data_IF_324437477394
#
_entry.id   IF_324437477394
#
_cell.length_a   1.000
_cell.length_b   1.000
_cell.length_c   1.000
_cell.angle_alpha   90.00
_cell.angle_beta   90.00
_cell.angle_gamma   90.00
#
_symmetry.space_group_name_H-M   'P 1'
#
loop_
_entity.id
_entity.type
_entity.pdbx_description
1 polymer ?
#
# COMPACT_ATOMS: atom_id res chain seq x y z
N UNK A 1 -10.45 -19.97 -43.08
CA UNK A 1 -10.69 -20.38 -42.04
C UNK A 1 -10.11 -20.61 -40.80
N UNK A 2 -10.16 -19.74 -40.01
CA UNK A 2 -9.38 -19.39 -38.45
C UNK A 2 -10.07 -20.27 -37.61
N UNK A 3 -9.51 -21.47 -36.98
CA UNK A 3 -10.22 -22.43 -35.75
C UNK A 3 -10.04 -21.74 -34.70
N UNK A 4 -11.13 -21.63 -33.86
CA UNK A 4 -11.04 -20.88 -32.42
C UNK A 4 -10.01 -21.60 -32.22
N UNK A 5 -9.76 -20.88 -31.01
CA UNK A 5 -8.51 -20.87 -30.10
C UNK A 5 -8.74 -22.20 -29.20
N UNK A 6 -8.30 -22.98 -28.82
CA UNK A 6 -8.27 -23.84 -27.56
C UNK A 6 -8.87 -23.53 -26.50
N UNK A 7 -10.04 -23.74 -26.03
CA UNK A 7 -10.84 -23.70 -25.08
C UNK A 7 -9.52 -24.28 -23.75
N UNK A 8 -8.71 -23.43 -23.46
CA UNK A 8 -8.40 -23.47 -21.48
C UNK A 8 -9.36 -24.38 -20.93
N UNK A 9 -8.65 -25.41 -20.21
CA UNK A 9 -9.39 -25.90 -19.79
C UNK A 9 -10.36 -25.72 -18.51
N UNK A 10 -11.29 -25.02 -18.38
CA UNK A 10 -11.74 -24.11 -17.43
C UNK A 10 -11.91 -25.13 -15.53
N UNK A 11 -11.15 -24.77 -15.19
CA UNK A 11 -10.11 -25.00 -13.69
C UNK A 11 -11.44 -25.97 -13.06
N UNK A 12 -10.94 -26.69 -12.01
CA UNK A 12 -11.48 -28.00 -10.84
C UNK A 12 -12.52 -27.87 -10.80
N UNK A 13 -13.36 -28.39 -11.07
CA UNK A 13 -15.05 -28.20 -10.78
C UNK A 13 -14.92 -27.51 -9.32
N UNK A 14 -15.49 -26.86 -8.50
CA UNK A 14 -15.26 -26.45 -7.49
C UNK A 14 -16.53 -27.20 -6.95
N UNK A 15 -16.36 -27.78 -6.07
CA UNK A 15 -17.01 -28.46 -5.23
C UNK A 15 -18.31 -27.49 -4.53
N UNK A 16 -19.54 -28.56 -4.53
CA UNK A 16 -20.88 -27.39 -4.05
C UNK A 16 -20.64 -27.11 -2.99
N UNK A 17 -21.30 -25.86 -2.62
CA UNK A 17 -20.97 -25.24 -1.26
C UNK A 17 -22.25 -25.67 -0.49
N UNK A 18 -21.74 -26.09 0.72
CA UNK A 18 -22.27 -26.67 2.10
C UNK A 18 -23.19 -25.21 2.37
N UNK A 19 -24.60 -25.95 3.00
CA UNK A 19 -25.21 -25.26 3.84
C UNK A 19 -24.52 -24.24 5.29
N UNK A 20 -23.99 -25.18 5.71
CA UNK A 20 -22.72 -24.97 6.63
C UNK A 20 -21.53 -24.00 6.17
N UNK A 21 -21.12 -23.98 5.38
CA UNK A 21 -20.06 -23.04 4.16
C UNK A 21 -20.88 -21.90 4.56
N UNK A 22 -21.93 -22.22 3.49
CA UNK A 22 -22.54 -20.98 3.20
C UNK A 22 -23.34 -19.90 4.36
N UNK A 23 -23.50 -20.17 5.69
CA UNK A 23 -23.81 -19.55 6.76
C UNK A 23 -22.40 -19.15 7.72
N UNK A 24 -21.14 -19.64 7.22
CA UNK A 24 -20.08 -19.18 7.67
C UNK A 24 -19.98 -18.33 7.14
N UNK A 25 -19.98 -18.12 5.73
CA UNK A 25 -19.11 -16.91 4.75
C UNK A 25 -20.18 -15.67 4.89
N UNK A 26 -21.28 -15.94 5.07
CA UNK A 26 -22.70 -14.78 5.05
C UNK A 26 -22.09 -14.08 6.61
N UNK A 27 -21.80 -14.72 7.96
CA UNK A 27 -21.29 -14.55 8.73
C UNK A 27 -20.29 -13.69 8.83
N UNK A 28 -19.25 -14.49 7.92
CA UNK A 28 -17.68 -13.85 7.96
C UNK A 28 -17.96 -12.20 6.78
N UNK A 29 -18.75 -12.38 5.66
CA UNK A 29 -18.85 -11.19 5.06
C UNK A 29 -19.46 -10.10 6.11
N UNK A 30 -20.24 -10.43 6.70
CA UNK A 30 -20.62 -9.62 8.02
C UNK A 30 -19.60 -8.46 8.59
N UNK A 31 -18.89 -9.70 9.08
CA UNK A 31 -17.84 -9.06 9.98
C UNK A 31 -16.70 -8.99 9.45
N UNK A 32 -16.13 -9.31 8.34
CA UNK A 32 -14.70 -8.63 8.09
C UNK A 32 -15.10 -7.46 7.04
N UNK A 33 -16.61 -7.47 6.43
CA UNK A 33 -16.55 -5.84 5.69
C UNK A 33 -16.42 -4.77 7.21
N UNK A 34 -17.22 -5.12 8.05
CA UNK A 34 -17.05 -4.24 8.99
C UNK A 34 -16.15 -3.89 9.85
N UNK A 35 -15.09 -4.67 9.99
CA UNK A 35 -14.05 -4.65 9.89
C UNK A 35 -12.74 -3.30 9.21
N UNK A 36 -13.48 -4.11 8.19
CA UNK A 36 -12.62 -3.37 6.87
C UNK A 36 -13.10 -1.82 6.98
N UNK A 37 -14.54 -1.57 6.89
CA UNK A 37 -15.13 -0.33 6.48
C UNK A 37 -14.68 0.64 8.16
N UNK A 38 -14.34 0.06 9.13
CA UNK A 38 -14.03 0.70 10.57
C UNK A 38 -12.77 1.11 10.44
N UNK A 39 -11.78 -0.17 9.65
CA UNK A 39 -10.31 0.36 9.74
C UNK A 39 -10.11 1.38 8.77
N UNK A 40 -10.78 1.41 7.55
CA UNK A 40 -10.93 2.43 6.61
C UNK A 40 -11.33 3.70 6.93
N UNK A 41 -11.93 4.04 7.99
CA UNK A 41 -12.85 5.07 8.39
C UNK A 41 -11.58 5.68 9.34
N UNK A 42 -10.70 4.62 10.57
CA UNK A 42 -9.92 4.90 11.13
C UNK A 42 -8.58 5.22 10.35
N UNK A 43 -7.94 4.71 9.18
CA UNK A 43 -7.16 5.07 8.64
C UNK A 43 -7.47 6.76 7.88
N UNK A 44 -8.61 7.21 7.58
CA UNK A 44 -8.62 8.02 7.07
C UNK A 44 -9.07 9.63 8.29
N UNK A 45 -9.05 8.99 9.51
CA UNK A 45 -8.67 9.79 10.60
C UNK A 45 -7.06 9.88 11.00
N UNK A 46 -6.43 8.94 10.77
CA UNK A 46 -4.91 9.23 11.23
C UNK A 46 -3.98 9.85 9.91
N UNK A 47 -4.68 9.74 8.54
CA UNK A 47 -3.86 10.49 7.88
C UNK A 47 -4.05 11.80 8.00
N UNK A 48 -5.66 12.76 8.01
CA UNK A 48 -5.25 13.93 8.01
C UNK A 48 -4.06 14.30 8.77
N UNK A 49 -4.31 14.29 10.28
CA UNK A 49 -3.21 14.73 11.19
C UNK A 49 -2.02 14.67 11.27
N UNK A 50 -1.88 13.18 10.54
CA UNK A 50 -0.41 13.11 9.80
C UNK A 50 0.16 13.54 8.74
N UNK A 51 -0.70 14.13 7.75
CA UNK A 51 -0.23 14.72 6.61
C UNK A 51 -0.45 16.08 7.11
N UNK A 52 -1.14 16.77 7.47
CA UNK A 52 -1.07 18.19 8.31
C UNK A 52 0.39 18.10 9.16
N UNK A 53 0.61 17.52 10.05
CA UNK A 53 2.13 17.55 10.82
C UNK A 53 3.05 17.16 10.12
N UNK A 54 3.02 17.02 8.84
CA UNK A 54 4.13 16.79 7.46
C UNK A 54 3.97 17.81 7.15
N UNK A 55 3.07 18.32 6.78
CA UNK A 55 2.90 20.30 6.13
C UNK A 55 3.56 21.04 7.17
N UNK A 56 3.65 20.69 8.29
CA UNK A 56 3.63 22.00 9.37
C UNK A 56 5.34 21.45 9.70
N UNK A 57 5.79 20.53 9.42
CA UNK A 57 7.54 20.19 9.77
C UNK A 57 8.14 19.95 8.20
N UNK A 58 7.57 20.39 6.99
CA UNK A 58 7.78 20.95 5.94
C UNK A 58 7.89 22.32 6.33
N UNK A 59 7.10 22.82 6.40
CA UNK A 59 6.82 24.66 6.54
C UNK A 59 8.19 25.17 7.38
N UNK A 60 7.75 24.36 8.70
CA UNK A 60 9.40 24.79 9.62
C UNK A 60 10.59 24.28 9.46
N UNK A 61 10.61 23.37 8.73
CA UNK A 61 12.16 23.06 8.25
C UNK A 61 12.44 23.91 6.66
N UNK A 62 11.95 24.24 6.50
CA UNK A 62 12.31 25.88 5.09
C UNK A 62 12.20 26.80 6.05
N UNK A 63 11.50 27.23 7.02
CA UNK A 63 11.71 28.25 7.47
C UNK A 63 13.24 28.18 8.86
N UNK A 64 13.82 27.15 9.19
CA UNK A 64 14.56 26.91 9.85
C UNK A 64 15.97 26.37 8.79
N UNK A 65 16.12 26.62 7.79
CA UNK A 65 17.05 26.20 6.77
C UNK A 65 18.39 27.43 6.48
N UNK A 66 17.71 28.66 6.45
CA UNK A 66 18.48 29.91 6.67
C UNK A 66 19.57 29.91 7.51
N UNK A 67 18.56 29.87 9.34
CA UNK A 67 19.61 29.87 10.52
C UNK A 67 20.62 28.89 10.22
N UNK A 68 20.44 27.52 9.44
CA UNK A 68 21.28 26.20 9.99
C UNK A 68 22.64 26.61 9.16
N UNK A 69 21.82 27.12 7.86
CA UNK A 69 22.84 27.22 6.99
C UNK A 69 24.35 28.53 7.30
N UNK A 70 23.73 29.49 8.29
CA UNK A 70 24.29 30.72 8.67
C UNK A 70 25.29 30.04 9.44
N UNK A 71 24.86 29.07 10.78
CA UNK A 71 25.30 28.61 11.38
C UNK A 71 26.23 27.73 10.96
N UNK A 72 26.38 26.67 9.91
CA UNK A 72 27.03 26.02 9.34
C UNK A 72 28.57 27.11 8.50
N UNK A 73 28.22 28.09 8.55
CA UNK A 73 29.04 28.84 7.48
C UNK A 73 30.01 29.59 8.83
N UNK A 74 29.54 29.88 9.83
CA UNK A 74 29.88 29.98 10.97
C UNK A 74 31.38 29.16 11.66
N UNK A 75 30.64 27.88 11.42
CA UNK A 75 31.76 27.05 12.32
C UNK A 75 32.83 26.58 11.29
N UNK A 76 32.65 26.92 9.82
CA UNK A 76 33.78 26.74 8.82
C UNK A 76 34.72 27.88 8.85
N UNK A 77 34.35 28.89 10.12
CA UNK A 77 35.40 29.54 10.00
C UNK A 77 35.46 30.85 8.84
N UNK A 78 34.04 30.82 8.63
CA UNK A 78 33.51 31.13 7.32
C UNK A 78 34.83 30.49 6.08
N UNK A 79 34.95 29.81 5.86
CA UNK A 79 35.75 28.56 4.30
C UNK A 79 34.68 28.29 3.50
N UNK A 80 33.32 28.48 4.38
CA UNK A 80 31.97 28.10 2.88
C UNK A 80 31.64 29.31 2.41
N UNK A 81 31.37 29.28 0.98
CA UNK A 81 30.97 30.20 0.38
C UNK A 81 29.65 31.29 1.06
N UNK A 82 29.28 32.07 0.61
CA UNK A 82 28.10 32.49 1.27
C UNK A 82 27.00 32.20 0.40
N UNK A 83 26.42 31.10 0.75
CA UNK A 83 25.35 30.25 0.29
C UNK A 83 24.02 31.41 0.70
N UNK A 84 23.57 32.02 -0.62
CA UNK A 84 22.52 33.12 -0.17
C UNK A 84 21.18 31.26 -0.12
N UNK A 85 20.36 31.17 0.66
CA UNK A 85 18.92 30.21 0.72
C UNK A 85 18.06 30.64 -0.28
N UNK A 86 17.96 31.96 -1.01
CA UNK A 86 16.93 32.07 -2.35
C UNK A 86 18.33 31.77 -3.50
N UNK A 87 19.08 32.20 -3.62
CA UNK A 87 20.04 30.81 -4.71
C UNK A 87 19.98 29.65 -4.84
N UNK A 88 19.66 28.73 -3.45
CA UNK A 88 19.89 27.35 -3.23
C UNK A 88 18.49 26.85 -3.18
N UNK A 89 17.14 27.22 -2.95
CA UNK A 89 16.13 26.87 -2.77
C UNK A 89 15.05 27.84 -3.63
N UNK A 90 14.70 27.51 -4.60
CA UNK A 90 13.93 28.16 -5.60
C UNK A 90 12.38 28.67 -4.85
N UNK A 91 12.35 29.76 -4.76
CA UNK A 91 10.81 30.37 -4.22
C UNK A 91 9.85 29.58 -4.43
N UNK A 92 9.71 28.63 -5.92
CA UNK A 92 8.28 27.86 -5.67
C UNK A 92 8.38 26.63 -5.39
N UNK A 93 9.87 26.44 -4.96
CA UNK A 93 9.75 24.83 -4.02
C UNK A 93 9.04 24.26 -2.94
N UNK A 94 9.04 25.64 -1.93
CA UNK A 94 8.21 25.55 -0.76
C UNK A 94 6.65 25.42 -1.00
N UNK A 95 5.89 26.49 -1.47
CA UNK A 95 4.75 25.93 -1.77
C UNK A 95 4.17 24.81 -2.81
N UNK A 96 5.05 24.51 -3.98
CA UNK A 96 4.99 23.56 -4.24
C UNK A 96 4.96 21.95 -2.87
N UNK A 97 5.71 21.95 -2.52
CA UNK A 97 6.28 20.57 -1.73
C UNK A 97 5.07 20.67 -1.07
N UNK A 98 4.90 21.79 -0.46
CA UNK A 98 2.86 22.02 0.53
C UNK A 98 2.41 21.07 -0.25
N UNK A 99 2.15 22.33 -0.96
CA UNK A 99 0.63 21.79 -1.81
C UNK A 99 0.55 20.34 -2.30
N UNK A 100 1.83 19.53 -2.64
CA UNK A 100 1.88 18.27 -2.89
C UNK A 100 1.18 17.55 -2.32
N UNK A 101 2.30 17.69 -0.66
CA UNK A 101 1.65 16.92 0.22
C UNK A 101 0.25 16.85 0.48
N UNK A 102 -0.38 18.19 0.75
CA UNK A 102 -1.48 18.54 1.40
C UNK A 102 -2.61 17.83 0.13
N UNK A 103 -2.54 17.76 -0.98
CA UNK A 103 -3.13 17.14 -2.36
C UNK A 103 -3.05 15.50 -2.06
N UNK A 104 -1.91 15.25 -1.86
CA UNK A 104 -1.35 13.83 -1.90
C UNK A 104 -2.17 13.31 -0.67
N UNK A 105 -2.14 14.06 0.61
CA UNK A 105 -3.08 13.77 1.58
C UNK A 105 -4.24 13.51 1.22
N UNK A 106 -5.02 14.89 0.63
CA UNK A 106 -6.64 14.62 0.50
C UNK A 106 -6.85 13.42 -1.12
N UNK A 107 -5.81 13.26 -1.73
CA UNK A 107 -6.33 12.51 -2.55
C UNK A 107 -6.13 10.84 -1.86
N UNK A 108 -5.20 10.71 -0.87
CA UNK A 108 -5.38 9.32 0.22
C UNK A 108 -6.52 9.15 0.79
N UNK A 109 -6.57 10.51 1.58
CA UNK A 109 -7.83 10.09 1.99
C UNK A 109 -9.38 9.75 1.27
N UNK A 110 -9.38 10.42 0.37
CA UNK A 110 -10.50 9.96 -1.10
C UNK A 110 -10.35 8.72 -1.23
N UNK A 111 -9.45 8.62 -1.27
CA UNK A 111 -9.41 6.88 -2.02
C UNK A 111 -9.98 5.97 -0.95
N UNK A 112 -8.75 6.32 0.59
CA UNK A 112 -9.59 5.33 1.88
C UNK A 112 -11.25 5.50 1.40
N UNK A 113 -11.85 6.69 1.47
CA UNK A 113 -13.40 7.04 1.54
C UNK A 113 -13.78 5.83 0.27
N UNK A 114 -13.56 6.10 -0.48
CA UNK A 114 -13.52 5.39 -2.03
C UNK A 114 -14.10 3.91 -1.84
N UNK A 115 -12.77 3.00 -1.44
CA UNK A 115 -12.81 2.11 -1.36
C UNK A 115 -13.96 1.52 0.29
N UNK A 116 -13.63 2.20 1.20
CA UNK A 116 -14.91 2.16 2.35
C UNK A 116 -16.27 2.13 1.25
N UNK A 117 -16.85 3.29 0.40
CA UNK A 117 -18.19 2.84 0.01
C UNK A 117 -17.72 1.48 -0.38
N UNK A 118 -16.97 1.17 -1.78
CA UNK A 118 -17.01 0.08 -2.35
C UNK A 118 -17.46 -1.46 -1.41
N UNK A 119 -16.51 -1.23 -0.42
CA UNK A 119 -16.78 -2.20 0.51
C UNK A 119 -18.06 -2.63 0.87
N UNK A 120 -18.96 -0.99 1.52
CA UNK A 120 -20.00 -1.78 2.03
C UNK A 120 -21.19 -1.74 0.84
N UNK A 121 -21.19 -1.40 -0.39
CA UNK A 121 -22.05 -1.64 -1.75
C UNK A 121 -21.64 -3.14 -2.01
N UNK A 122 -20.27 -3.68 -2.07
CA UNK A 122 -20.28 -5.25 -2.20
C UNK A 122 -21.08 -5.74 -0.85
N UNK A 123 -21.27 -5.79 -0.09
CA UNK A 123 -21.50 -6.36 1.48
C UNK A 123 -22.94 -6.43 1.33
N UNK A 124 -23.43 -5.09 1.30
CA UNK A 124 -25.31 -5.18 0.31
C UNK A 124 -25.57 -6.06 -0.49
N UNK A 125 -25.16 -5.83 -1.66
CA UNK A 125 -25.37 -6.51 -2.83
C UNK A 125 -25.28 -8.50 -2.34
N UNK A 126 -24.09 -8.57 -1.49
CA UNK A 126 -23.98 -10.12 -1.54
C UNK A 126 -24.53 -10.59 -0.20
N UNK A 127 -25.47 -9.75 0.44
CA UNK A 127 -25.89 -10.34 1.64
C UNK A 127 -27.62 -10.37 1.69
N UNK A 128 -27.95 -9.02 1.06
CA UNK A 128 -29.03 -8.59 0.32
C UNK A 128 -29.47 -8.14 -0.69
N UNK A 129 -29.49 -9.04 -1.77
CA UNK A 129 -29.73 -8.59 -3.43
C UNK A 129 -30.46 -8.02 -3.98
N UNK A 130 -30.84 -6.92 -4.39
CA UNK A 130 -32.05 -6.25 -4.91
C UNK A 130 -31.42 -4.89 -5.46
N UNK A 131 -32.05 -4.35 -6.37
CA UNK A 131 -31.76 -3.27 -7.09
C UNK A 131 -31.12 -2.19 -7.07
N UNK A 132 -31.99 -1.47 -5.88
CA UNK A 132 -31.31 -0.18 -5.17
C UNK A 132 -29.75 -0.32 -5.07
N UNK A 133 -29.70 -1.61 -4.75
CA UNK A 133 -28.01 -2.34 -3.96
C UNK A 133 -27.21 -2.40 -5.19
N UNK A 134 -27.93 -3.01 -6.20
CA UNK A 134 -26.93 -3.81 -7.26
C UNK A 134 -26.47 -1.85 -7.92
N UNK A 135 -27.51 -1.08 -8.30
CA UNK A 135 -26.98 0.29 -8.89
C UNK A 135 -26.18 0.95 -8.13
N UNK A 136 -26.13 0.84 -6.75
CA UNK A 136 -24.76 1.39 -5.65
C UNK A 136 -23.63 0.64 -5.87
N UNK A 137 -23.60 -0.67 -6.06
CA UNK A 137 -22.20 -1.45 -6.47
C UNK A 137 -21.74 -1.21 -7.62
N UNK A 138 -22.83 -0.79 -8.61
CA UNK A 138 -22.31 -0.29 -9.76
C UNK A 138 -21.46 1.25 -10.07
N UNK A 139 -22.12 1.82 -9.27
CA UNK A 139 -21.72 3.11 -9.11
C UNK A 139 -20.58 3.10 -8.53
N UNK A 140 -19.95 2.62 -7.34
CA UNK A 140 -19.00 2.28 -6.58
C UNK A 140 -17.67 1.88 -7.63
N UNK A 141 -18.26 0.77 -8.27
CA UNK A 141 -17.64 0.16 -8.92
C UNK A 141 -16.50 1.26 -10.20
N UNK A 142 -17.61 1.92 -11.04
CA UNK A 142 -17.19 2.63 -11.71
C UNK A 142 -16.28 3.97 -11.39
N UNK A 143 -16.73 4.63 -9.95
CA UNK A 143 -16.06 5.15 -8.92
C UNK A 143 -14.13 4.99 -8.85
N UNK A 144 -14.21 3.35 -8.52
CA UNK A 144 -13.31 2.63 -8.35
C UNK A 144 -12.28 2.30 -9.32
N UNK A 145 -12.37 2.36 -10.76
CA UNK A 145 -11.96 1.65 -11.80
C UNK A 145 -10.64 3.02 -12.00
N UNK A 146 -11.05 4.72 -12.33
CA UNK A 146 -10.27 5.56 -12.70
C UNK A 146 -8.93 5.46 -10.84
N UNK A 147 -9.11 4.91 -10.14
CA UNK A 147 -8.27 5.06 -8.70
C UNK A 147 -7.54 3.93 -8.27
N UNK A 148 -7.91 2.52 -9.65
CA UNK A 148 -7.08 1.62 -9.93
C UNK A 148 -6.08 2.26 -11.13
N UNK A 149 -6.75 2.86 -11.54
CA UNK A 149 -5.64 3.52 -13.19
C UNK A 149 -4.81 4.24 -12.70
N UNK A 150 -5.16 5.31 -11.45
CA UNK A 150 -4.08 5.92 -10.96
C UNK A 150 -3.11 5.66 -10.46
N UNK A 151 -3.41 4.64 -9.25
CA UNK A 151 -2.61 3.74 -8.55
C UNK A 151 -1.18 2.60 -9.55
N UNK A 152 -1.90 2.37 -10.68
CA UNK A 152 -1.16 1.53 -12.08
C UNK A 152 -0.05 3.08 -11.97
N UNK A 153 -0.13 4.63 -12.15
CA UNK A 153 0.51 5.28 -12.64
C UNK A 153 1.58 5.97 -11.67
N UNK A 154 1.15 5.60 -10.46
CA UNK A 154 1.28 6.50 -8.79
C UNK A 154 2.73 5.95 -8.79
N UNK A 155 3.73 4.49 -8.56
CA UNK A 155 4.83 3.83 -8.67
C UNK A 155 5.99 4.57 -9.74
N UNK A 156 5.42 4.88 -11.59
CA UNK A 156 6.45 5.56 -12.22
C UNK A 156 6.74 6.85 -11.64
N UNK A 157 5.31 7.45 -10.85
CA UNK A 157 5.64 8.78 -10.57
C UNK A 157 6.73 8.62 -9.23
N UNK A 158 6.40 8.29 -8.75
CA UNK A 158 7.63 7.52 -7.50
C UNK A 158 8.41 7.24 -8.08
N UNK A 159 9.01 6.65 -9.16
CA UNK A 159 10.44 6.23 -9.53
C UNK A 159 11.32 7.51 -10.39
N UNK A 160 10.52 8.68 -10.60
CA UNK A 160 10.98 9.60 -11.47
C UNK A 160 11.14 10.73 -9.91
N UNK A 161 10.44 10.73 -8.70
CA UNK A 161 11.50 11.69 -7.66
C UNK A 161 12.58 11.52 -7.40
N UNK A 162 13.68 10.38 -6.88
CA UNK A 162 14.60 10.06 -6.93
C UNK A 162 15.28 10.97 -7.95
N UNK A 163 15.25 10.58 -9.71
CA UNK A 163 15.60 11.55 -10.52
C UNK A 163 15.60 12.65 -10.51
N UNK A 164 14.73 13.51 -10.13
CA UNK A 164 14.92 14.82 -9.63
C UNK A 164 15.21 15.48 -8.70
N UNK A 165 15.14 14.28 -7.91
CA UNK A 165 16.23 15.13 -6.43
C UNK A 165 17.67 15.05 -6.81
N UNK A 166 18.05 13.85 -7.34
CA UNK A 166 19.71 13.65 -7.93
C UNK A 166 20.24 15.14 -8.56
N UNK A 167 19.95 15.98 -9.12
CA UNK A 167 20.20 17.03 -9.66
C UNK A 167 20.40 18.34 -8.60
N UNK A 168 19.41 18.31 -7.80
CA UNK A 168 19.21 19.29 -6.73
C UNK A 168 20.49 18.66 -5.81
N UNK A 169 20.68 17.36 -5.17
CA UNK A 169 21.62 16.99 -4.19
C UNK A 169 22.95 17.08 -4.82
N UNK A 170 23.33 17.05 -6.30
CA UNK A 170 24.49 17.36 -6.91
C UNK A 170 24.75 18.83 -6.93
N UNK A 171 23.70 19.67 -6.94
CA UNK A 171 24.27 21.26 -7.17
C UNK A 171 24.07 21.73 -5.61
N UNK A 172 23.76 20.99 -4.72
CA UNK A 172 24.31 21.80 -3.37
C UNK A 172 25.54 21.24 -2.96
N UNK A 173 25.64 20.28 -3.68
CA UNK A 173 26.89 19.44 -3.01
C UNK A 173 28.10 20.27 -3.80
N UNK A 174 27.76 20.63 -4.98
CA UNK A 174 28.89 21.73 -6.18
C UNK A 174 29.34 22.74 -5.17
N UNK A 175 28.36 23.45 -4.81
CA UNK A 175 28.26 24.82 -4.17
C UNK A 175 29.21 24.45 -2.76
N UNK A 176 28.71 23.37 -1.97
CA UNK A 176 29.61 23.22 -0.74
C UNK A 176 30.82 23.13 -0.74
N UNK A 177 31.27 21.81 -1.76
CA UNK A 177 32.61 21.82 -2.02
C UNK A 177 33.10 21.55 -3.81
N UNK A 178 32.94 22.89 -4.16
CA UNK A 178 33.60 22.93 -5.79
C UNK A 178 35.22 21.78 -5.95
N UNK A 179 35.64 21.32 -5.34
CA UNK A 179 37.33 20.69 -5.50
C UNK A 179 36.68 19.06 -5.50
N UNK A 180 35.93 18.55 -4.86
CA UNK A 180 35.38 17.03 -4.57
C UNK A 180 34.39 16.73 -5.91
N UNK A 181 33.81 17.20 -6.41
CA UNK A 181 32.77 17.27 -7.34
C UNK A 181 33.90 17.80 -8.45
N UNK A 182 34.82 18.34 -8.75
CA UNK A 182 36.22 18.74 -10.12
C UNK A 182 36.81 17.45 -9.89
N UNK A 183 36.78 16.59 -9.22
CA UNK A 183 37.67 15.43 -9.53
C UNK A 183 36.21 14.26 -9.39
N UNK A 184 35.44 14.35 -9.13
CA UNK A 184 34.28 13.28 -9.38
C UNK A 184 33.29 13.94 -10.95
N UNK A 185 33.89 13.56 -12.03
CA UNK A 185 33.09 13.98 -13.12
C UNK A 185 32.36 13.11 -13.43
N UNK A 186 31.05 13.29 -12.82
CA UNK A 186 29.21 12.11 -13.40
C UNK A 186 29.22 12.83 -14.77
N UNK A 187 29.83 12.16 -15.44
CA UNK A 187 30.00 11.68 -17.24
C UNK A 187 28.36 11.28 -17.08
N UNK A 188 28.35 11.29 -18.88
CA UNK A 188 27.26 10.17 -19.40
C UNK A 188 27.05 9.05 -18.91
N UNK A 189 28.12 7.82 -18.47
CA UNK A 189 28.11 7.03 -18.33
C UNK A 189 27.30 6.42 -16.56
N UNK A 190 27.96 7.34 -15.59
CA UNK A 190 27.68 7.50 -14.12
C UNK A 190 26.09 7.99 -14.12
N UNK A 191 25.55 9.01 -14.99
CA UNK A 191 24.07 9.72 -15.25
C UNK A 191 23.53 8.06 -15.51
N UNK A 192 23.64 7.63 -16.61
CA UNK A 192 23.19 6.49 -17.31
C UNK A 192 23.40 5.22 -16.31
N UNK A 193 24.25 4.93 -15.06
CA UNK A 193 24.19 3.44 -14.26
C UNK A 193 23.41 4.29 -13.33
N UNK A 194 23.44 5.64 -12.88
CA UNK A 194 22.27 6.11 -11.95
C UNK A 194 21.03 5.64 -12.31
N UNK A 195 20.44 6.33 -13.56
CA UNK A 195 19.22 5.86 -14.64
C UNK A 195 18.84 4.43 -14.48
N UNK A 196 19.95 3.53 -15.14
CA UNK A 196 19.62 2.24 -14.98
C UNK A 196 19.49 1.54 -13.30
N UNK A 197 20.12 2.17 -12.42
CA UNK A 197 19.61 1.39 -11.41
C UNK A 197 18.81 1.94 -10.32
N UNK A 198 18.00 2.91 -11.00
CA UNK A 198 16.31 3.25 -10.70
C UNK A 198 15.40 2.62 -11.13
N UNK A 199 16.02 2.54 -12.36
CA UNK A 199 14.72 1.79 -13.24
C UNK A 199 14.96 0.07 -13.16
N UNK A 200 15.75 -0.53 -12.97
CA UNK A 200 16.26 -2.03 -12.06
C UNK A 200 15.91 -2.18 -11.06
N UNK A 201 15.73 -0.95 -10.28
CA UNK A 201 15.52 -1.06 -8.51
C UNK A 201 13.68 -1.12 -8.27
N UNK A 202 13.26 0.32 -9.38
CA UNK A 202 12.00 0.38 -9.24
C UNK A 202 10.69 -0.84 -10.07
N UNK A 203 11.02 -1.31 -10.89
CA UNK A 203 10.66 -2.04 -11.80
C UNK A 203 10.12 -3.08 -11.45
N UNK A 204 10.07 -4.08 -10.47
CA UNK A 204 9.46 -4.94 -9.75
C UNK A 204 8.74 -4.41 -8.65
N UNK A 205 8.63 -3.10 -7.97
CA UNK A 205 7.89 -2.42 -7.10
C UNK A 205 6.79 -2.13 -8.56
N UNK A 206 6.64 -1.53 -9.44
CA UNK A 206 5.56 -1.04 -10.44
C UNK A 206 4.72 -2.56 -11.22
N UNK A 207 6.10 -3.74 -11.10
CA UNK A 207 5.03 -4.86 -12.09
C UNK A 207 4.66 -5.33 -10.93
N UNK A 208 4.77 -5.32 -9.60
CA UNK A 208 4.25 -6.01 -8.39
C UNK A 208 2.64 -5.47 -8.59
N UNK A 209 2.96 -3.90 -8.36
CA UNK A 209 1.98 -3.26 -7.81
C UNK A 209 0.71 -3.03 -8.98
N UNK A 210 1.09 -3.01 -10.10
CA UNK A 210 0.27 -3.29 -11.64
C UNK A 210 -0.48 -4.62 -11.48
N UNK A 211 0.18 -5.72 -11.03
CA UNK A 211 -0.41 -7.12 -10.95
C UNK A 211 -1.23 -7.16 -9.99
N UNK A 212 -1.25 -6.37 -8.67
CA UNK A 212 -1.75 -6.59 -7.22
C UNK A 212 -2.97 -6.02 -7.86
N UNK A 213 -3.01 -4.54 -8.31
CA UNK A 213 -4.25 -3.89 -8.96
C UNK A 213 -5.30 -3.99 -10.04
N UNK A 214 -4.66 -5.06 -10.83
CA UNK A 214 -5.44 -5.56 -11.82
C UNK A 214 -6.57 -7.27 -11.17
N UNK A 215 -5.64 -7.35 -10.32
CA UNK A 215 -6.59 -8.75 -9.88
C UNK A 215 -7.23 -8.16 -9.13
N UNK A 216 -7.37 -6.92 -8.26
CA UNK A 216 -8.73 -6.33 -7.44
C UNK A 216 -9.35 -6.13 -8.34
N UNK A 217 -9.31 -5.26 -9.46
CA UNK A 217 -9.67 -4.80 -10.52
C UNK A 217 -11.00 -5.95 -11.13
N UNK A 218 -10.19 -7.45 -11.18
CA UNK A 218 -10.80 -8.42 -12.06
C UNK A 218 -11.66 -8.91 -10.98
N UNK A 219 -11.09 -9.21 -9.76
CA UNK A 219 -12.29 -9.63 -8.93
C UNK A 219 -13.56 -8.97 -8.88
N UNK A 220 -13.18 -7.34 -8.89
CA UNK A 220 -14.42 -6.40 -8.62
C UNK A 220 -15.35 -6.57 -9.82
N UNK A 221 -14.72 -6.19 -10.97
CA UNK A 221 -15.51 -7.08 -12.15
C UNK A 221 -16.28 -8.00 -12.36
N UNK A 222 -15.61 -9.14 -11.83
CA UNK A 222 -16.11 -10.74 -11.56
C UNK A 222 -17.73 -10.38 -10.40
N UNK A 223 -18.02 -9.65 -9.26
CA UNK A 223 -18.68 -9.30 -8.22
C UNK A 223 -19.74 -9.07 -9.34
N UNK A 224 -19.46 -7.80 -9.77
CA UNK A 224 -20.08 -7.11 -10.45
C UNK A 224 -21.09 -8.35 -11.92
N UNK A 225 -20.34 -8.41 -12.62
CA UNK A 225 -21.07 -9.51 -13.60
C UNK A 225 -21.70 -10.27 -13.00
N UNK A 226 -21.14 -10.90 -12.04
CA UNK A 226 -22.14 -11.53 -11.21
C UNK A 226 -23.77 -11.84 -10.76
N UNK A 227 -24.03 -10.43 -10.72
CA UNK A 227 -25.40 -9.43 -10.54
C UNK A 227 -26.23 -10.17 -11.77
N UNK A 228 -25.29 -10.21 -12.78
CA UNK A 228 -26.20 -9.50 -14.28
C UNK A 228 -26.18 -11.37 -14.90
N UNK A 229 -25.15 -11.94 -14.68
CA UNK A 229 -25.21 -13.21 -15.47
C UNK A 229 -24.44 -14.53 -14.46
N UNK A 230 -24.36 -15.46 -14.67
CA UNK A 230 -24.27 -16.65 -13.92
C UNK A 230 -22.74 -16.75 -14.37
N UNK A 231 -21.42 -15.91 -13.98
CA UNK A 231 -20.22 -15.93 -13.61
C UNK A 231 -19.93 -16.75 -12.33
N UNK A 232 -18.84 -17.62 -12.32
CA UNK A 232 -17.77 -17.77 -11.42
C UNK A 232 -16.92 -16.74 -10.48
N UNK A 233 -17.49 -16.25 -9.33
CA UNK A 233 -16.25 -14.96 -8.64
C UNK A 233 -15.43 -15.82 -7.50
N UNK A 234 -15.32 -17.40 -7.55
CA UNK A 234 -14.09 -17.86 -6.79
C UNK A 234 -12.96 -18.37 -7.67
N UNK A 235 -13.20 -17.96 -8.54
CA UNK A 235 -11.64 -17.91 -9.91
C UNK A 235 -10.82 -16.84 -9.74
N UNK A 236 -11.99 -15.82 -10.06
CA UNK A 236 -11.11 -14.36 -9.90
C UNK A 236 -10.54 -13.99 -8.60
N UNK A 237 -11.35 -14.61 -7.18
CA UNK A 237 -11.16 -14.42 -6.20
C UNK A 237 -10.05 -15.06 -5.26
N UNK A 238 -9.70 -16.75 -6.12
CA UNK A 238 -8.11 -17.21 -5.58
C UNK A 238 -6.90 -16.31 -6.76
N UNK A 239 -7.31 -16.09 -7.67
CA UNK A 239 -6.07 -15.48 -8.64
C UNK A 239 -5.55 -14.08 -7.53
N UNK A 240 -6.61 -13.26 -7.01
CA UNK A 240 -6.37 -11.96 -5.83
C UNK A 240 -5.56 -12.76 -4.48
N UNK A 241 -5.46 -14.09 -4.03
CA UNK A 241 -4.97 -14.08 -2.99
C UNK A 241 -3.64 -14.26 -2.35
N UNK A 242 -2.96 -15.14 -3.37
CA UNK A 242 -1.21 -14.76 -3.42
C UNK A 242 -0.56 -13.62 -3.26
N UNK A 243 -1.39 -12.73 -4.42
CA UNK A 243 -0.56 -10.98 -4.19
C UNK A 243 -0.93 -10.42 -2.63
N UNK A 244 -2.23 -10.45 -1.96
CA UNK A 244 -2.25 -10.58 -1.01
C UNK A 244 -1.39 -11.20 0.32
N UNK A 245 -1.47 -11.99 0.06
CA UNK A 245 -0.36 -12.89 1.07
C UNK A 245 0.71 -11.70 0.59
N UNK A 246 1.50 -11.99 0.01
CA UNK A 246 2.56 -11.29 -0.50
C UNK A 246 2.94 -9.87 0.00
N UNK A 247 1.89 -8.96 -0.28
CA UNK A 247 1.57 -7.87 0.57
C UNK A 247 1.37 -8.05 1.71
N UNK A 248 0.50 -8.68 2.56
CA UNK A 248 0.45 -9.30 3.79
C UNK A 248 2.33 -9.20 4.33
N UNK A 249 2.91 -10.29 3.77
CA UNK A 249 4.50 -10.27 4.63
C UNK A 249 5.44 -8.91 4.26
N UNK A 250 4.96 -8.32 3.29
CA UNK A 250 5.79 -7.03 3.34
C UNK A 250 5.51 -6.27 4.47
N UNK A 251 4.26 -5.82 4.56
CA UNK A 251 3.83 -5.01 5.40
C UNK A 251 4.08 -5.74 6.91
N UNK A 252 4.18 -6.63 7.03
CA UNK A 252 4.87 -7.63 8.77
C UNK A 252 6.35 -7.01 8.47
N UNK A 253 7.06 -7.30 7.57
CA UNK A 253 8.57 -6.98 7.20
C UNK A 253 8.68 -5.43 7.70
N UNK A 254 8.00 -4.48 7.22
CA UNK A 254 8.14 -3.03 7.60
C UNK A 254 7.80 -2.93 8.49
N UNK A 255 6.33 -3.29 9.00
CA UNK A 255 5.92 -2.73 10.79
C UNK A 255 7.29 -3.59 11.72
N UNK A 256 7.77 -4.32 11.36
CA UNK A 256 8.81 -5.20 12.48
C UNK A 256 9.82 -4.53 11.97
N UNK A 257 10.48 -3.81 10.92
CA UNK A 257 11.68 -2.82 10.73
C UNK A 257 10.96 -1.42 11.11
N UNK A 258 9.68 -0.52 11.44
CA UNK A 258 9.36 0.43 12.05
C UNK A 258 9.30 0.21 13.59
N UNK A 259 9.24 -1.13 14.58
CA UNK A 259 9.10 -1.24 15.47
C UNK A 259 11.21 -1.45 16.26
N UNK A 260 11.58 -2.42 15.71
CA UNK A 260 12.79 -2.18 15.19
C UNK A 260 13.62 -1.07 15.67
N UNK A 261 13.48 0.10 14.57
CA UNK A 261 14.41 1.61 14.55
C UNK A 261 13.38 2.38 15.73
N UNK A 262 11.94 2.42 15.93
CA UNK A 262 11.52 3.23 16.76
C UNK A 262 11.66 2.93 18.57
N UNK A 263 11.73 1.74 18.28
CA UNK A 263 11.95 1.54 20.17
C UNK A 263 12.92 1.68 20.20
N UNK A 264 14.33 1.54 19.71
CA UNK A 264 15.24 2.03 20.05
C UNK A 264 16.25 3.51 20.14
N UNK A 265 15.30 3.92 18.95
CA UNK A 265 14.81 5.45 19.32
C UNK A 265 14.77 6.67 20.70
N UNK A 266 13.54 5.31 21.13
CA UNK A 266 13.02 6.06 22.34
C UNK A 266 14.15 5.24 23.36
N UNK A 267 14.13 4.35 23.42
CA UNK A 267 15.59 4.24 24.34
C UNK A 267 16.75 5.24 24.65
N UNK A 268 17.22 5.23 22.91
CA UNK A 268 18.52 6.24 23.13
C UNK A 268 17.97 7.60 23.75
N UNK A 269 16.62 8.79 23.78
CA UNK A 269 16.54 9.58 23.81
C UNK A 269 16.31 9.41 25.14
N UNK A 270 15.92 8.57 25.95
CA UNK A 270 16.12 8.61 27.24
C UNK A 270 17.83 9.03 28.14
N UNK A 271 18.68 8.49 27.28
CA UNK A 271 20.16 8.40 27.29
C UNK A 271 20.63 9.71 27.25
N UNK A 272 20.69 10.36 26.26
CA UNK A 272 21.19 11.39 25.52
C UNK A 272 20.50 12.66 26.42
N UNK A 273 19.13 12.81 27.07
CA UNK A 273 18.66 13.97 27.74
C UNK A 273 19.19 14.16 29.53
N UNK A 274 20.38 13.25 29.81
CA UNK A 274 21.43 13.20 30.98
C UNK A 274 22.84 13.22 30.31
N UNK A 275 23.08 13.63 29.39
CA UNK A 275 24.78 13.87 29.27
C UNK A 275 24.81 14.76 28.95
N UNK A 276 25.81 15.78 29.86
CA UNK A 276 26.22 16.80 29.45
C UNK A 276 27.05 16.84 28.59
N UNK A 277 26.12 17.83 27.52
CA UNK A 277 27.40 18.53 25.95
C UNK A 277 27.35 19.13 26.18
N UNK A 278 28.36 20.35 27.23
CA UNK A 278 28.66 21.57 27.56
C UNK A 278 29.71 21.59 26.43
N UNK A 279 29.58 21.47 25.23
CA UNK A 279 30.41 21.81 23.95
C UNK A 279 29.90 23.37 23.70
N UNK A 280 30.49 24.34 23.63
CA UNK A 280 30.10 25.85 22.92
C UNK A 280 29.71 25.79 21.27
N UNK A 281 30.59 24.87 20.43
CA UNK A 281 30.54 25.04 19.04
C UNK A 281 29.42 24.04 19.01
N UNK A 282 28.67 22.72 19.63
CA UNK A 282 27.48 22.28 19.64
C UNK A 282 26.14 23.09 19.82
N UNK A 283 26.44 24.00 20.76
CA UNK A 283 25.51 24.74 21.00
C UNK A 283 25.17 25.47 20.60
N UNK A 284 26.11 26.39 19.62
CA UNK A 284 26.25 27.24 18.27
C UNK A 284 25.11 26.83 16.98
N UNK A 285 25.49 25.39 17.30
CA UNK A 285 24.40 24.66 16.45
C UNK A 285 23.18 24.46 16.29
N UNK A 286 22.60 24.74 17.87
CA UNK A 286 21.40 24.71 18.20
C UNK A 286 21.31 23.10 18.40
N UNK A 287 22.57 22.58 18.50
CA UNK A 287 22.96 20.90 18.79
C UNK A 287 23.03 20.48 20.38
N UNK A 288 21.97 21.34 21.21
CA UNK A 288 21.46 21.17 22.72
C UNK A 288 21.08 19.23 22.72
N UNK A 289 21.91 18.95 23.93
CA UNK A 289 21.29 17.85 24.36
C UNK A 289 19.53 17.70 24.31
N UNK A 290 19.05 18.55 25.04
CA UNK A 290 17.42 19.23 24.58
C UNK A 290 16.95 18.86 23.40
N UNK A 291 17.16 19.64 22.03
CA UNK A 291 17.20 19.71 21.24
C UNK A 291 17.42 17.89 20.51
N UNK A 292 18.89 17.57 21.03
CA UNK A 292 18.52 16.05 19.99
C UNK A 292 17.75 14.90 20.16
N UNK A 293 17.70 15.53 21.94
CA UNK A 293 16.63 14.45 22.62
C UNK A 293 14.76 14.72 22.10
N UNK A 294 14.62 15.84 21.97
CA UNK A 294 13.39 16.29 21.03
C UNK A 294 13.39 15.56 19.36
N UNK A 295 13.96 15.56 19.01
CA UNK A 295 14.23 15.20 17.87
C UNK A 295 14.30 13.91 17.67
N UNK A 296 15.14 12.96 18.25
CA UNK A 296 15.07 11.81 18.60
C UNK A 296 13.43 11.18 19.41
N UNK A 297 12.59 12.01 20.23
CA UNK A 297 11.62 11.59 20.35
C UNK A 297 10.61 12.04 19.21
N UNK A 298 10.80 12.94 18.44
CA UNK A 298 10.50 13.23 17.28
C UNK A 298 9.99 11.75 16.70
N UNK A 299 11.08 11.35 15.95
CA UNK A 299 11.19 11.04 15.29
C UNK A 299 11.14 8.85 15.29
N UNK A 300 10.80 8.93 16.79
CA UNK A 300 10.76 7.49 17.57
C UNK A 300 8.75 7.30 17.15
N UNK A 301 8.07 8.76 18.03
CA UNK A 301 6.98 8.86 17.88
C UNK A 301 6.68 8.80 16.09
N UNK A 302 6.86 9.42 15.45
CA UNK A 302 6.62 9.46 14.19
C UNK A 302 6.92 7.73 13.50
N UNK A 303 7.80 7.53 13.91
CA UNK A 303 7.92 5.60 13.71
C UNK A 303 6.97 4.58 14.55
N UNK A 304 6.43 5.29 15.30
CA UNK A 304 5.30 4.55 16.14
C UNK A 304 3.69 4.36 15.36
N UNK A 305 3.99 5.94 15.06
CA UNK A 305 2.89 6.07 14.79
C UNK A 305 2.90 6.11 13.15
N UNK A 306 3.43 6.01 12.45
CA UNK A 306 4.01 4.48 10.98
C UNK A 306 3.78 3.38 11.32
N UNK A 307 4.48 2.32 12.79
CA UNK A 307 4.28 1.05 12.89
C UNK A 307 2.71 1.29 12.81
N UNK A 308 1.65 2.22 13.96
CA UNK A 308 0.52 2.13 13.99
C UNK A 308 -0.63 1.54 12.49
N UNK A 309 0.12 3.04 11.60
CA UNK A 309 -0.77 2.95 10.60
C UNK A 309 -0.05 1.73 9.78
N UNK A 310 0.91 1.13 9.59
CA UNK A 310 1.27 -0.31 8.95
C UNK A 310 0.61 -1.70 9.85
N UNK A 311 0.42 -1.36 11.07
CA UNK A 311 -0.39 -2.39 11.82
C UNK A 311 -1.87 -2.18 11.30
N UNK A 312 -2.42 -1.34 11.29
CA UNK A 312 -4.01 -1.61 10.37
C UNK A 312 -3.92 -1.85 9.27
N UNK A 313 -3.12 -1.04 8.12
CA UNK A 313 -2.99 -1.73 6.88
C UNK A 313 -2.94 -3.60 6.95
N UNK A 314 -1.79 -3.88 7.53
CA UNK A 314 -1.69 -5.61 7.82
C UNK A 314 -3.05 -6.09 7.85
N UNK A 315 -3.66 -5.38 8.90
CA UNK A 315 -5.00 -6.02 9.78
C UNK A 315 -6.55 -5.86 8.02
N UNK A 316 -6.34 -4.79 7.59
CA UNK A 316 -7.07 -4.93 5.97
C UNK A 316 -6.51 -5.44 5.10
N UNK A 317 -5.52 -5.85 5.17
CA UNK A 317 -4.83 -6.58 4.04
C UNK A 317 -5.68 -8.48 4.38
N UNK A 318 -5.18 -8.65 5.47
CA UNK A 318 -5.86 -10.10 6.44
C UNK A 318 -7.44 -10.19 6.33
N UNK A 319 -7.83 -9.30 6.54
CA UNK A 319 -9.49 -8.85 6.06
C UNK A 319 -9.95 -8.88 5.03
N UNK A 320 -9.26 -8.48 3.99
CA UNK A 320 -9.57 -8.22 2.76
C UNK A 320 -9.79 -9.68 2.66
N UNK A 321 -8.55 -10.12 1.92
CA UNK A 321 -8.35 -12.01 1.54
C UNK A 321 -9.56 -12.54 2.12
N UNK A 322 -9.53 -12.93 3.26
CA UNK A 322 -10.90 -13.30 3.75
C UNK A 322 -12.27 -13.12 3.32
N UNK A 323 -12.40 -11.51 3.05
CA UNK A 323 -13.81 -10.79 3.06
C UNK A 323 -13.81 -11.55 1.20
N UNK A 324 -13.08 -11.39 0.35
CA UNK A 324 -12.97 -11.59 -1.04
C UNK A 324 -13.47 -13.38 -1.44
N UNK A 325 -12.68 -14.25 -0.03
CA UNK A 325 -13.36 -15.22 -0.62
C UNK A 325 -14.48 -15.56 -0.13
N UNK A 326 -14.88 -14.77 1.12
CA UNK A 326 -16.61 -15.27 1.85
C UNK A 326 -17.22 -14.36 0.97
N UNK A 327 -16.84 -13.24 0.00
CA UNK A 327 -18.13 -12.43 -1.01
C UNK A 327 -18.28 -13.60 -1.80
N UNK A 328 -17.16 -14.40 -2.69
CA UNK A 328 -17.24 -15.64 -3.87
C UNK A 328 -18.00 -16.39 -3.43
N UNK A 329 -17.73 -17.17 -2.35
CA UNK A 329 -18.66 -18.21 -1.44
C UNK A 329 -20.24 -17.94 -1.52
N UNK A 330 -20.43 -16.87 -1.17
CA UNK A 330 -22.20 -16.61 -0.85
C UNK A 330 -22.38 -16.70 -2.53
N UNK A 331 -21.81 -16.00 -3.36
CA UNK A 331 -22.16 -15.32 -4.18
C UNK A 331 -22.39 -16.53 -5.99
N UNK A 332 -21.68 -17.60 -5.61
CA UNK A 332 -21.40 -18.93 -6.17
C UNK A 332 -22.43 -19.83 -5.77
N UNK A 333 -22.30 -19.96 -4.22
CA UNK A 333 -23.70 -20.94 -3.52
C UNK A 333 -25.14 -20.76 -4.46
N UNK A 334 -25.66 -19.26 -4.79
CA UNK A 334 -26.65 -18.76 -5.49
C UNK A 334 -26.93 -19.42 -7.07
N UNK A 335 -25.80 -20.56 -7.18
CA UNK A 335 -25.97 -20.76 -9.06
C UNK A 335 -26.92 -21.58 -9.20
N UNK A 336 -28.19 -21.43 -10.06
CA UNK A 336 -29.05 -22.81 -10.43
C UNK A 336 -27.98 -23.63 -11.37
N UNK A 337 -28.40 -24.50 -11.16
CA UNK A 337 -27.19 -25.65 -11.32
C UNK A 337 -26.10 -26.23 -11.24
N UNK A 338 -25.90 -25.65 -9.79
CA UNK A 338 -24.56 -26.75 -9.35
C UNK A 338 -25.07 -27.42 -8.62
N UNK A 339 -25.15 -28.95 -9.07
CA UNK A 339 -25.57 -30.07 -8.42
C UNK A 339 -25.25 -30.31 -7.01
N UNK A 340 -26.35 -30.13 -6.29
CA UNK A 340 -26.31 -30.64 -4.95
C UNK A 340 -26.08 -32.41 -5.34
N UNK A 341 -25.13 -32.81 -5.38
CA UNK A 341 -25.10 -34.38 -5.63
C UNK A 341 -24.64 -34.71 -4.30
N UNK A 342 -25.69 -35.65 -3.62
CA UNK A 342 -25.54 -36.32 -2.65
C UNK A 342 -24.03 -36.97 -3.01
N UNK A 343 -23.40 -37.34 -1.93
CA UNK A 343 -22.43 -37.83 -2.03
C UNK A 343 -22.53 -39.62 -1.73
N UNK A 344 -22.95 -39.78 -3.12
CA UNK A 344 -22.15 -40.89 -3.53
C UNK A 344 -21.34 -41.78 -3.06
N UNK A 345 -20.77 -42.72 -2.09
CA UNK A 345 -19.55 -43.16 -2.12
C UNK A 345 -19.69 -43.96 -2.79
N UNK A 346 -18.61 -43.63 -4.12
CA UNK A 346 -18.08 -45.16 -4.90
C UNK A 346 -18.19 -46.21 -4.45
N UNK A 347 -17.46 -46.69 -2.93
CA UNK A 347 -17.91 -47.90 -2.37
C UNK A 347 -19.07 -48.31 -2.35
N UNK A 348 -20.39 -48.02 -2.30
CA UNK A 348 -21.19 -48.39 -1.53
C UNK A 348 -22.35 -48.83 -2.32
N UNK A 349 -21.71 -49.74 -3.27
CA UNK A 349 -22.68 -50.56 -4.49
C UNK A 349 -23.02 -52.01 -4.19
N UNK A 350 -24.45 -52.42 -4.68
CA UNK A 350 -24.82 -53.60 -3.63
C UNK A 350 -23.95 -54.46 -4.49
N UNK A 351 -22.95 -55.29 -3.54
CA UNK A 351 -22.60 -56.64 -3.54
C UNK A 351 -23.84 -57.63 -4.39
N UNK A 352 -23.43 -57.68 -6.09
CA UNK A 352 -23.98 -59.09 -6.76
C UNK A 352 -23.34 -60.22 -6.60
N UNK A 353 -24.47 -61.31 -6.55
CA UNK A 353 -23.45 -62.76 -5.87
C UNK A 353 -23.44 -63.20 -6.82
N UNK A 354 -22.24 -63.63 -7.55
CA UNK A 354 -21.81 -64.33 -8.21
C UNK A 354 -22.51 -65.10 -8.79
N UNK A 355 -23.55 -65.19 -10.07
CA UNK A 355 -23.99 -66.07 -11.31
C UNK A 355 -23.41 -66.84 -11.74
N UNK A 356 -22.87 -68.16 -11.00
CA UNK A 356 -22.58 -69.70 -11.59
C UNK A 356 -22.12 -69.51 -13.33
N UNK A 357 -21.24 -69.73 -13.56
CA UNK A 357 -20.50 -70.65 -14.83
C UNK A 357 -20.95 -71.63 -14.90
N UNK A 358 -22.09 -72.26 -15.90
CA UNK A 358 -21.49 -73.36 -16.70
C UNK A 358 -20.86 -73.79 -18.02
N UNK A 359 -19.91 -74.15 -18.17
CA UNK A 359 -19.34 -74.68 -19.53
C UNK A 359 -20.08 -75.80 -20.10
N UNK A 360 -20.15 -75.97 -21.15
CA UNK A 360 -20.63 -76.94 -22.03
C UNK A 360 -19.85 -78.66 -21.42
#
# INVERSE_FOLDING_TARGET
MTQPPPAVPTGSPDLPVTAAELAAARAGVTLRAGRIQGALGLLAILWVPAGLAGAWALRWGFEALPGRLAALNELSSGDLPSLDFAELVPAWAQPALLGLTLLGTALAVWAVLVARQAVGAVRDQTLSPGAAHLAAQERSARTVRPWITLGQIAPILQALVPLLVLPLTFGLIRQLDPQTLGAMAFGPVEVGAIVLGVVVQSLPTIILTWLILAAIRRWLDAVVARAHRPVSVRSAARGVEPWLLFTLILLILGLAGLLLGGLPLLAVSAFVGGAPVDDPELVSLGLTPSFLRLTLLLGAGAMLAGAAIYALLTLLMAWSRGFAMNVATVLDAGRPGSPATPVHDPWSGAVQPAQDRHPH
#
